data_IF_368925163038
#
_entry.id   IF_368925163038
#
_cell.length_a   1.000
_cell.length_b   1.000
_cell.length_c   1.000
_cell.angle_alpha   90.00
_cell.angle_beta   90.00
_cell.angle_gamma   90.00
#
_symmetry.space_group_name_H-M   'P 1'
#
loop_
_entity.id
_entity.type
_entity.pdbx_description
1 polymer ?
#
# COMPACT_ATOMS: atom_id res chain seq x y z
N UNK A 1 35.18 33.12 2.02
CA UNK A 1 36.02 32.82 0.67
C UNK A 1 35.80 30.86 0.82
N UNK A 2 35.55 29.81 0.14
CA UNK A 2 35.88 28.45 -0.41
C UNK A 2 35.21 27.81 1.11
N UNK A 3 34.29 27.16 0.86
CA UNK A 3 33.50 26.15 -0.07
C UNK A 3 35.23 25.00 0.52
N UNK A 4 34.52 24.15 0.87
CA UNK A 4 34.99 22.11 0.64
C UNK A 4 33.78 21.41 0.95
N UNK A 5 33.47 21.07 0.44
CA UNK A 5 32.61 19.67 0.41
C UNK A 5 33.46 18.57 0.45
N UNK A 6 33.11 17.66 1.71
CA UNK A 6 33.72 16.44 1.54
C UNK A 6 32.32 15.43 1.22
N UNK A 7 32.18 15.09 0.67
CA UNK A 7 31.16 13.74 0.31
C UNK A 7 31.80 12.91 0.38
N UNK A 8 31.25 12.31 1.49
CA UNK A 8 31.58 10.48 2.29
C UNK A 8 31.08 10.01 1.64
N UNK A 9 31.69 9.14 0.51
CA UNK A 9 31.39 8.25 -0.41
C UNK A 9 31.19 6.69 0.83
N UNK A 10 30.30 6.52 1.50
CA UNK A 10 29.79 5.25 1.61
C UNK A 10 29.73 4.18 0.78
N UNK A 11 30.71 3.57 0.29
CA UNK A 11 31.36 2.35 -0.69
C UNK A 11 29.61 1.25 0.21
N UNK A 12 28.74 1.06 0.18
CA UNK A 12 28.09 -0.10 -0.63
C UNK A 12 28.35 -0.54 -0.93
N UNK A 13 29.07 -1.62 -1.46
CA UNK A 13 30.02 -2.34 -1.99
C UNK A 13 28.87 -3.78 -1.71
N UNK A 14 27.49 -3.93 -2.64
CA UNK A 14 26.36 -5.16 -2.35
C UNK A 14 26.76 -5.70 -3.87
N UNK A 15 27.41 -6.68 -4.13
CA UNK A 15 27.83 -7.12 -5.04
C UNK A 15 26.24 -7.75 -5.35
N UNK A 16 25.71 -7.55 -6.59
CA UNK A 16 24.71 -8.46 -7.16
C UNK A 16 25.30 -8.58 -8.62
N UNK A 17 26.03 -9.35 -8.81
CA UNK A 17 26.07 -9.89 -10.40
C UNK A 17 25.00 -10.97 -10.41
N UNK A 18 24.05 -10.61 -10.99
CA UNK A 18 23.45 -11.37 -12.23
C UNK A 18 22.21 -10.80 -12.72
N UNK A 19 22.69 -9.86 -13.67
CA UNK A 19 21.93 -9.20 -14.99
C UNK A 19 22.59 -10.17 -15.93
N UNK A 20 21.63 -11.23 -16.46
CA UNK A 20 22.16 -11.57 -17.85
C UNK A 20 21.00 -11.27 -18.18
N UNK A 21 21.73 -10.72 -19.91
CA UNK A 21 20.93 -10.42 -21.25
C UNK A 21 20.53 -9.41 -21.72
N UNK A 22 21.02 -8.12 -21.95
CA UNK A 22 20.84 -7.68 -23.42
C UNK A 22 19.83 -6.64 -23.71
N UNK A 23 19.13 -5.90 -22.64
CA UNK A 23 18.82 -4.42 -22.87
C UNK A 23 19.36 -4.19 -20.87
N UNK A 24 19.75 -2.84 -21.29
CA UNK A 24 20.51 -2.81 -20.47
C UNK A 24 19.03 -1.32 -19.04
N UNK A 25 18.79 -2.84 -18.56
CA UNK A 25 17.49 -2.60 -17.64
C UNK A 25 18.63 -2.19 -16.21
N UNK A 26 17.86 -1.04 -16.22
CA UNK A 26 18.50 0.18 -14.77
C UNK A 26 17.87 -0.34 -13.73
N UNK A 27 18.46 -1.60 -12.92
CA UNK A 27 17.91 -1.81 -11.40
C UNK A 27 17.99 -1.30 -10.31
N UNK A 28 19.41 -0.17 -10.33
CA UNK A 28 19.13 0.61 -9.34
C UNK A 28 18.30 1.72 -9.63
N UNK A 29 17.95 2.46 -10.71
CA UNK A 29 16.85 3.07 -10.95
C UNK A 29 15.39 2.54 -10.87
N UNK A 30 14.63 1.24 -10.84
CA UNK A 30 13.95 0.69 -10.69
C UNK A 30 13.52 0.49 -9.22
N UNK A 31 14.66 0.12 -8.42
CA UNK A 31 14.89 -0.34 -6.87
C UNK A 31 14.82 1.58 -6.13
N UNK A 32 15.20 2.48 -6.84
CA UNK A 32 15.22 3.49 -6.12
C UNK A 32 13.84 4.05 -6.40
N UNK A 33 12.99 4.10 -7.22
CA UNK A 33 11.81 4.71 -7.90
C UNK A 33 10.68 3.53 -7.32
N UNK A 34 11.37 2.19 -6.78
CA UNK A 34 10.25 1.97 -5.74
C UNK A 34 10.13 2.12 -4.45
N UNK A 35 11.27 2.32 -4.15
CA UNK A 35 11.05 3.17 -2.45
C UNK A 35 10.48 4.28 -2.52
N UNK A 36 10.78 5.19 -3.74
CA UNK A 36 10.24 6.65 -3.11
C UNK A 36 8.30 5.98 -3.30
N UNK A 37 8.11 5.74 -4.26
CA UNK A 37 6.58 4.86 -4.39
C UNK A 37 6.28 4.62 -3.29
N UNK A 38 6.96 3.95 -2.76
CA UNK A 38 6.71 3.04 -0.96
C UNK A 38 6.18 4.39 0.02
N UNK A 39 7.49 5.56 0.05
CA UNK A 39 7.70 6.30 0.53
C UNK A 39 6.08 7.23 0.57
N UNK A 40 5.61 7.84 -1.11
CA UNK A 40 4.36 8.55 -1.15
C UNK A 40 2.92 7.46 -1.23
N UNK A 41 2.86 6.49 -1.23
CA UNK A 41 2.19 5.44 -0.44
C UNK A 41 2.07 5.13 0.96
N UNK A 42 2.80 5.58 1.82
CA UNK A 42 2.20 5.46 3.04
C UNK A 42 2.00 6.79 3.54
N UNK A 43 2.74 7.83 2.75
CA UNK A 43 2.12 9.67 3.24
C UNK A 43 0.23 9.84 2.73
N UNK A 44 0.05 8.72 1.96
CA UNK A 44 -1.09 8.77 1.15
C UNK A 44 -1.85 7.50 0.94
N UNK A 45 -2.43 7.01 2.67
CA UNK A 45 -3.28 5.68 2.64
C UNK A 45 -4.46 6.25 2.14
N UNK A 46 -5.02 5.43 1.46
CA UNK A 46 -6.52 5.91 0.99
C UNK A 46 -6.19 6.28 -0.45
N UNK A 47 -5.17 6.64 -1.04
CA UNK A 47 -5.37 7.41 -2.48
C UNK A 47 -4.49 6.22 -3.40
N UNK A 48 -5.61 5.84 -4.33
CA UNK A 48 -5.83 5.04 -5.58
C UNK A 48 -4.70 5.48 -6.43
N UNK A 49 -4.30 6.56 -6.64
CA UNK A 49 -3.00 7.02 -7.09
C UNK A 49 -1.78 6.74 -6.50
N UNK A 50 -1.63 7.18 -5.10
CA UNK A 50 -0.52 6.25 -4.75
C UNK A 50 -0.23 5.24 -4.75
N UNK A 51 -1.52 3.98 -4.65
CA UNK A 51 -1.49 2.83 -4.73
C UNK A 51 -0.78 2.58 -6.00
N UNK A 52 -1.69 3.25 -7.00
CA UNK A 52 -1.36 2.43 -8.54
C UNK A 52 0.16 3.00 -8.82
N UNK A 53 0.53 3.94 -8.48
CA UNK A 53 1.90 4.51 -8.31
C UNK A 53 2.95 2.89 -7.50
N UNK A 54 2.50 2.58 -6.34
CA UNK A 54 3.48 1.66 -5.90
C UNK A 54 3.19 0.50 -6.30
N UNK A 55 2.47 0.01 -6.58
CA UNK A 55 1.87 -1.12 -7.43
C UNK A 55 2.62 -1.47 -8.93
N UNK A 56 2.88 -0.05 -9.52
CA UNK A 56 3.38 -0.51 -10.53
C UNK A 56 5.15 -0.10 -10.77
N UNK A 57 5.68 0.01 -9.50
CA UNK A 57 6.70 -0.04 -9.04
C UNK A 57 7.35 -1.27 -8.78
N UNK A 58 6.75 -1.81 -7.91
CA UNK A 58 6.38 -3.33 -7.84
C UNK A 58 6.51 -4.07 -8.98
N UNK A 59 5.72 -4.20 -9.44
CA UNK A 59 5.85 -4.77 -11.16
C UNK A 59 7.06 -4.86 -12.28
N UNK A 60 7.19 -3.37 -12.15
CA UNK A 60 8.32 -2.92 -12.97
C UNK A 60 10.03 -3.60 -12.74
N UNK A 61 10.00 -3.71 -11.22
CA UNK A 61 11.33 -5.02 -10.16
C UNK A 61 10.78 -6.00 -10.66
N UNK A 62 9.25 -6.33 -10.39
CA UNK A 62 9.41 -8.58 -10.94
C UNK A 62 9.78 -8.20 -12.89
N UNK A 63 9.05 -7.92 -13.29
CA UNK A 63 8.98 -7.84 -14.89
C UNK A 63 10.29 -7.70 -15.44
N UNK A 64 11.31 -7.13 -14.95
CA UNK A 64 12.72 -7.05 -15.33
C UNK A 64 13.73 -7.92 -14.28
N UNK A 65 13.12 -8.39 -13.94
CA UNK A 65 14.34 -9.23 -13.01
C UNK A 65 14.75 -8.99 -12.14
N UNK A 66 14.63 -7.42 -11.11
CA UNK A 66 15.78 -6.61 -10.63
C UNK A 66 15.29 -7.12 -8.89
N UNK A 67 14.92 -7.98 -8.58
CA UNK A 67 14.42 -8.61 -7.57
C UNK A 67 16.32 -8.98 -7.16
N UNK A 68 16.37 -8.84 -5.86
CA UNK A 68 18.31 -9.71 -5.40
C UNK A 68 17.88 -10.80 -5.06
N UNK A 69 16.69 -11.57 -4.44
CA UNK A 69 16.73 -12.80 -4.30
C UNK A 69 15.16 -13.43 -4.11
N UNK A 70 15.40 -14.71 -4.63
CA UNK A 70 13.19 -15.32 -4.15
C UNK A 70 12.88 -15.36 -3.42
N UNK A 71 13.35 -14.66 -2.27
CA UNK A 71 12.65 -14.59 -0.39
C UNK A 71 11.98 -12.93 -1.20
N UNK A 72 12.42 -12.07 -1.49
CA UNK A 72 12.44 -11.03 -2.01
C UNK A 72 11.25 -10.81 -2.80
N UNK A 73 11.48 -11.64 -4.12
CA UNK A 73 10.67 -11.55 -5.27
C UNK A 73 9.37 -12.22 -4.76
N UNK A 74 8.63 -12.96 -4.05
CA UNK A 74 7.70 -13.65 -3.27
C UNK A 74 7.09 -12.75 -2.25
N UNK A 75 7.74 -11.95 -1.70
CA UNK A 75 6.80 -10.65 -0.41
C UNK A 75 6.68 -9.49 -1.68
N UNK A 76 7.14 -9.15 -2.50
CA UNK A 76 6.74 -8.49 -3.80
C UNK A 76 5.65 -8.98 -4.51
N UNK A 77 5.48 -10.32 -4.77
CA UNK A 77 4.23 -11.24 -5.27
C UNK A 77 3.49 -10.92 -4.06
N UNK A 78 3.17 -11.24 -2.85
CA UNK A 78 2.46 -10.82 -1.48
C UNK A 78 1.86 -9.62 -1.80
N UNK A 79 2.78 -8.91 -1.76
CA UNK A 79 2.09 -7.26 -1.92
C UNK A 79 1.24 -6.51 -2.48
N UNK A 80 1.47 -7.48 -3.90
CA UNK A 80 0.37 -6.74 -5.04
C UNK A 80 -0.28 -7.67 -4.78
N UNK A 81 -0.71 -8.95 -4.17
CA UNK A 81 -2.15 -9.58 -4.20
C UNK A 81 -2.52 -8.46 -2.89
N UNK A 82 -1.95 -8.18 -1.64
CA UNK A 82 -2.51 -7.46 -1.00
C UNK A 82 -3.28 -5.72 -1.30
N UNK A 83 -1.83 -5.20 -2.52
CA UNK A 83 -2.56 -4.12 -3.25
C UNK A 83 -3.93 -4.08 -3.96
N UNK A 84 -3.95 -5.21 -4.26
CA UNK A 84 -5.30 -6.00 -5.12
C UNK A 84 -5.38 -5.04 -6.82
N UNK A 85 -6.36 -4.59 -6.57
CA UNK A 85 -6.90 -3.36 -7.90
C UNK A 85 -6.38 -2.17 -7.46
N UNK A 86 -5.87 -1.72 -6.50
CA UNK A 86 -5.39 -0.47 -6.00
C UNK A 86 -6.69 0.44 -5.54
N UNK A 87 -7.87 -0.15 -5.64
CA UNK A 87 -8.83 0.57 -5.03
C UNK A 87 -8.88 0.22 -3.53
N UNK A 88 -8.18 1.18 -2.97
CA UNK A 88 -8.66 0.92 -1.74
C UNK A 88 -10.26 0.90 -1.30
N UNK A 89 -10.51 -0.15 -1.06
CA UNK A 89 -11.59 -0.02 -0.04
C UNK A 89 -11.22 0.54 2.11
N UNK A 90 -10.91 1.58 1.27
CA UNK A 90 -10.12 2.53 2.13
C UNK A 90 -10.63 2.49 3.66
N UNK A 91 -9.69 2.02 4.86
CA UNK A 91 -10.51 1.24 5.55
C UNK A 91 -10.29 2.69 6.87
N UNK A 92 -10.85 3.87 6.29
CA UNK A 92 -11.41 4.74 7.14
C UNK A 92 -12.67 4.14 8.07
N UNK A 93 -12.25 3.61 9.51
CA UNK A 93 -13.18 3.19 10.19
C UNK A 93 -13.67 4.49 10.75
N UNK A 94 -15.13 4.80 10.92
CA UNK A 94 -15.88 5.96 11.58
C UNK A 94 -16.62 5.75 12.70
N UNK A 95 -16.58 6.07 13.13
CA UNK A 95 -18.33 6.23 14.67
C UNK A 95 -19.44 6.62 14.18
N UNK A 96 -20.08 5.91 14.05
CA UNK A 96 -21.42 6.26 13.29
C UNK A 96 -22.46 5.92 14.55
N UNK A 97 -23.59 7.08 14.28
CA UNK A 97 -24.84 7.34 15.40
C UNK A 97 -25.66 6.74 14.72
N UNK A 98 -26.72 5.68 14.70
CA UNK A 98 -28.03 6.12 13.97
C UNK A 98 -28.83 5.36 15.19
N UNK A 99 -30.22 6.24 15.25
CA UNK A 99 -31.37 6.37 16.36
C UNK A 99 -29.83 6.35 17.66
N UNK A 100 -29.39 7.01 17.94
CA UNK A 100 -28.86 6.99 19.40
C UNK A 100 -27.72 6.08 19.70
N UNK A 101 -27.63 5.11 18.85
CA UNK A 101 -26.65 3.87 18.83
C UNK A 101 -25.10 4.24 18.20
N UNK A 102 -23.74 4.05 19.02
CA UNK A 102 -22.65 4.41 18.52
C UNK A 102 -22.18 2.35 17.99
N UNK A 103 -21.83 2.56 16.83
CA UNK A 103 -20.75 1.59 16.16
C UNK A 103 -19.84 1.95 15.26
N UNK A 104 -19.12 1.39 15.54
CA UNK A 104 -17.35 1.39 14.43
C UNK A 104 -18.04 1.01 13.08
N UNK A 105 -17.90 1.70 11.88
CA UNK A 105 -18.17 1.50 10.62
C UNK A 105 -16.89 1.54 9.52
N UNK A 106 -15.93 -0.01 9.13
CA UNK A 106 -15.36 0.11 8.63
C UNK A 106 -15.32 0.40 6.95
N UNK A 107 -14.76 0.81 5.93
CA UNK A 107 -14.81 0.30 5.06
C UNK A 107 -13.89 -1.31 4.46
N UNK A 108 -14.63 -1.81 3.86
CA UNK A 108 -14.26 -3.61 3.45
C UNK A 108 -13.16 -3.48 2.29
N UNK A 109 -12.60 -4.19 2.01
CA UNK A 109 -11.75 -4.55 0.72
C UNK A 109 -12.60 -4.85 -0.46
N UNK A 110 -14.04 -4.91 -0.09
CA UNK A 110 -14.46 -5.22 -1.12
C UNK A 110 -15.49 -3.65 -1.63
N UNK A 111 -15.01 -2.66 -0.79
CA UNK A 111 -15.59 -1.37 -0.96
C UNK A 111 -17.27 -1.20 0.05
N UNK A 112 -17.41 -2.12 0.15
CA UNK A 112 -18.50 -2.12 1.63
C UNK A 112 -18.19 -1.45 2.68
N UNK A 113 -19.41 -0.94 3.15
CA UNK A 113 -19.62 -0.81 4.91
C UNK A 113 -19.44 -1.85 5.75
N UNK A 114 -18.16 -1.95 6.54
CA UNK A 114 -18.16 -3.39 7.37
C UNK A 114 -18.74 -2.93 8.94
N UNK A 115 -20.32 -3.12 9.25
CA UNK A 115 -20.13 -2.54 11.32
C UNK A 115 -19.50 -3.69 11.91
N UNK A 116 -18.41 -3.16 12.98
CA UNK A 116 -18.14 -3.48 14.00
C UNK A 116 -19.18 -3.95 15.09
N UNK A 117 -19.43 -5.28 15.10
CA UNK A 117 -20.66 -6.03 16.11
C UNK A 117 -19.91 -6.60 17.09
N UNK A 118 -20.51 -6.24 18.53
CA UNK A 118 -19.96 -7.62 19.78
C UNK A 118 -21.03 -8.49 19.71
N UNK A 119 -20.06 -9.74 19.22
CA UNK A 119 -20.82 -11.08 19.45
C UNK A 119 -20.34 -11.42 20.73
N UNK A 120 -20.65 -12.22 21.59
CA UNK A 120 -20.09 -12.88 23.29
C UNK A 120 -18.42 -12.08 23.27
N UNK A 121 -18.20 -10.68 23.59
CA UNK A 121 -17.13 -10.00 24.04
C UNK A 121 -16.04 -9.97 22.96
N UNK A 122 -16.55 -10.26 21.60
CA UNK A 122 -15.89 -10.29 20.67
C UNK A 122 -16.14 -9.71 19.28
N UNK A 123 -15.45 -8.57 19.20
CA UNK A 123 -15.68 -7.70 17.94
C UNK A 123 -15.98 -8.49 16.68
N UNK A 124 -16.67 -8.56 15.74
CA UNK A 124 -16.85 -9.68 14.70
C UNK A 124 -17.13 -8.14 13.45
N UNK A 125 -16.64 -7.41 12.20
CA UNK A 125 -17.30 -7.20 11.12
C UNK A 125 -17.99 -8.03 10.48
N UNK A 126 -19.37 -7.09 10.54
CA UNK A 126 -20.27 -7.85 9.23
C UNK A 126 -20.31 -6.72 8.26
N UNK A 127 -20.40 -7.19 7.02
CA UNK A 127 -20.09 -6.78 5.54
C UNK A 127 -22.08 -6.41 5.67
N UNK A 128 -22.12 -5.06 5.51
CA UNK A 128 -23.44 -4.09 5.42
C UNK A 128 -23.92 -4.77 4.06
N UNK A 129 -23.31 -4.84 2.97
CA UNK A 129 -24.00 -4.94 1.57
C UNK A 129 -24.04 -3.70 1.25
N UNK A 130 -23.25 -2.32 1.49
CA UNK A 130 -24.00 -1.02 1.24
C UNK A 130 -22.34 -0.38 1.29
N UNK A 131 -22.14 -0.08 0.04
CA UNK A 131 -20.94 0.65 -0.36
C UNK A 131 -20.48 1.97 1.07
N UNK A 132 -19.16 1.95 1.84
CA UNK A 132 -18.62 2.30 2.44
C UNK A 132 -19.31 3.82 2.84
N UNK A 133 -19.08 5.02 1.41
CA UNK A 133 -19.48 6.02 1.38
C UNK A 133 -21.07 6.28 1.44
N UNK A 134 -21.53 5.48 1.22
CA UNK A 134 -23.09 5.36 1.57
C UNK A 134 -23.53 5.27 2.52
N UNK A 135 -23.17 4.62 2.99
CA UNK A 135 -23.28 4.44 4.19
C UNK A 135 -23.03 5.92 5.28
N UNK A 136 -21.93 6.41 4.79
CA UNK A 136 -21.15 7.48 5.56
C UNK A 136 -22.29 8.62 5.14
N UNK A 137 -22.97 8.77 4.63
CA UNK A 137 -24.43 9.63 3.55
C UNK A 137 -24.98 9.60 4.75
N UNK A 138 -25.60 8.21 4.72
CA UNK A 138 -27.20 7.87 5.44
C UNK A 138 -26.67 8.10 7.19
N UNK A 139 -26.30 7.99 8.00
CA UNK A 139 -25.43 8.07 9.31
C UNK A 139 -24.46 9.14 9.72
N UNK A 140 -24.62 9.40 11.20
CA UNK A 140 -24.10 10.23 11.57
C UNK A 140 -22.43 9.83 11.87
N UNK A 141 -21.36 9.73 11.08
CA UNK A 141 -20.19 9.31 11.40
C UNK A 141 -19.46 10.64 11.75
N UNK A 142 -18.11 10.20 11.74
CA UNK A 142 -17.16 10.93 12.44
C UNK A 142 -16.00 10.60 12.80
#
# INVERSE_FOLDING_TARGET
MKKLMYVVAYVLALGFVACGSDDDIDCAKANVELSEAAVVFSQNIGSTEACNGYKTAIEAVLNNGCSPDDETTKIYKEQLKVLGDCKFGGQTCLNCTNNDVNFGVCRGENGNAFIQEYHEGVLTPRDSGVPFERYVELSDCK
#
